data_IF_087864458069
#
_entry.id   IF_087864458069
#
_cell.length_a   1.000
_cell.length_b   1.000
_cell.length_c   1.000
_cell.angle_alpha   90.00
_cell.angle_beta   90.00
_cell.angle_gamma   90.00
#
_symmetry.space_group_name_H-M   'P 1'
#
loop_
_entity.id
_entity.type
_entity.pdbx_description
1 polymer ?
#
# COMPACT_ATOMS: atom_id res chain seq x y z
N UNK A 1 4.69 2.15 -4.92
CA UNK A 1 4.48 3.53 -4.44
C UNK A 1 5.31 4.36 -4.43
N UNK A 2 6.41 4.37 -3.99
CA UNK A 2 7.55 5.60 -4.13
C UNK A 2 8.38 5.69 -5.21
N UNK A 3 8.41 5.07 -5.64
CA UNK A 3 9.33 4.76 -6.73
C UNK A 3 9.38 4.19 -8.28
N UNK A 4 7.89 3.85 -8.32
CA UNK A 4 7.46 2.84 -9.44
C UNK A 4 6.53 3.96 -10.25
N UNK A 5 6.73 4.94 -11.42
CA UNK A 5 5.68 5.45 -11.91
C UNK A 5 4.13 4.73 -12.30
N UNK A 6 4.34 3.68 -12.38
CA UNK A 6 3.09 2.80 -12.58
C UNK A 6 2.12 2.56 -11.62
N UNK A 7 2.92 2.82 -10.25
CA UNK A 7 2.15 2.02 -8.99
C UNK A 7 1.78 3.89 -8.08
N UNK A 8 2.18 4.63 -8.90
CA UNK A 8 1.99 5.94 -8.46
C UNK A 8 0.64 6.18 -9.56
N UNK A 9 0.71 5.50 -10.56
CA UNK A 9 -0.71 5.76 -11.33
C UNK A 9 -1.88 5.83 -11.30
N UNK A 10 -1.46 3.87 -10.36
CA UNK A 10 -2.68 3.60 -9.79
C UNK A 10 -3.48 3.93 -8.81
N UNK A 11 -2.91 4.88 -7.78
CA UNK A 11 -3.62 5.09 -6.65
C UNK A 11 -4.12 7.03 -6.92
N UNK A 12 -5.07 6.91 -7.06
CA UNK A 12 -5.89 8.65 -7.51
C UNK A 12 -5.59 9.16 -6.02
N UNK A 13 -5.59 8.65 -4.88
CA UNK A 13 -4.86 9.37 -3.47
C UNK A 13 -4.27 9.20 -3.24
N UNK A 14 -2.80 9.14 -4.04
CA UNK A 14 -1.45 8.69 -3.88
C UNK A 14 -0.54 9.44 -2.94
N UNK A 15 -1.34 10.44 -2.69
CA UNK A 15 -0.84 11.87 -1.84
C UNK A 15 -1.09 11.36 -0.56
N UNK A 16 -2.50 10.82 -0.33
CA UNK A 16 -2.83 10.71 1.34
C UNK A 16 -1.98 9.28 1.44
N UNK A 17 -2.65 8.28 0.54
CA UNK A 17 -2.06 7.06 0.63
C UNK A 17 -0.39 6.94 1.23
N UNK A 18 0.27 7.91 0.65
CA UNK A 18 2.06 7.76 0.84
C UNK A 18 2.43 8.61 2.16
N UNK A 19 1.08 9.24 2.71
CA UNK A 19 1.18 9.90 4.02
C UNK A 19 0.90 9.18 5.54
N UNK A 20 0.17 8.19 5.17
CA UNK A 20 -0.51 7.10 5.96
C UNK A 20 0.88 5.91 5.78
N UNK A 21 1.09 6.01 4.93
CA UNK A 21 2.05 4.31 4.50
C UNK A 21 3.69 4.58 5.20
N UNK A 22 3.97 6.33 5.06
CA UNK A 22 5.31 6.74 5.88
C UNK A 22 4.77 6.59 7.59
N UNK A 23 3.92 7.47 8.01
CA UNK A 23 3.64 7.02 9.57
C UNK A 23 3.54 5.97 9.90
N UNK A 24 2.09 5.27 8.97
CA UNK A 24 2.56 3.92 9.09
C UNK A 24 3.91 2.86 9.65
N UNK A 25 4.92 2.84 8.99
CA UNK A 25 6.39 2.56 8.56
C UNK A 25 7.04 3.24 9.94
N UNK A 26 6.98 4.09 10.37
CA UNK A 26 7.88 4.33 11.55
C UNK A 26 7.02 4.17 13.06
N UNK A 27 5.70 3.82 12.88
CA UNK A 27 4.90 2.83 13.98
C UNK A 27 6.14 1.85 13.95
N UNK A 28 6.06 1.19 12.84
CA UNK A 28 6.57 -0.50 13.13
C UNK A 28 7.76 -0.33 13.40
N UNK A 29 8.64 0.07 13.42
CA UNK A 29 9.77 0.15 13.94
C UNK A 29 10.11 0.49 15.71
N UNK A 30 9.08 0.51 16.17
CA UNK A 30 8.37 0.59 17.42
C UNK A 30 9.97 1.53 18.31
N UNK A 31 10.42 0.31 19.31
CA UNK A 31 11.89 0.70 19.89
C UNK A 31 13.02 0.07 19.01
N UNK A 32 12.85 -0.38 18.22
CA UNK A 32 14.05 -0.99 17.39
C UNK A 32 14.45 -0.33 16.33
N UNK A 33 14.84 0.74 16.88
CA UNK A 33 15.36 2.20 15.97
C UNK A 33 16.59 2.19 15.22
N UNK A 34 17.69 1.47 15.88
CA UNK A 34 18.94 0.77 15.24
C UNK A 34 18.83 -0.21 14.31
N UNK A 35 17.44 -0.75 13.85
CA UNK A 35 17.98 -2.12 13.08
C UNK A 35 18.64 -1.62 11.32
N UNK A 36 19.71 -2.42 11.34
CA UNK A 36 20.31 -1.44 9.83
C UNK A 36 19.70 -1.92 9.14
N UNK A 37 18.54 -2.71 8.84
CA UNK A 37 17.93 -3.02 7.53
C UNK A 37 17.08 -2.08 7.71
N UNK A 38 16.62 -1.39 8.67
CA UNK A 38 15.54 -0.53 8.56
C UNK A 38 15.91 1.17 8.30
N UNK A 39 17.17 1.35 8.91
CA UNK A 39 18.09 2.14 8.59
C UNK A 39 18.60 2.49 7.02
N UNK A 40 19.28 1.24 6.43
CA UNK A 40 19.45 0.81 5.06
C UNK A 40 17.93 1.59 3.97
N UNK A 41 16.93 0.85 4.28
CA UNK A 41 15.63 1.20 3.44
C UNK A 41 15.51 2.42 3.59
N UNK A 42 15.09 2.68 4.56
CA UNK A 42 14.49 4.59 5.29
C UNK A 42 15.64 5.82 4.52
N UNK A 43 16.38 5.07 4.80
CA UNK A 43 18.15 6.01 3.81
C UNK A 43 17.75 6.31 2.35
N UNK A 44 17.62 4.40 1.61
CA UNK A 44 17.43 4.49 0.05
C UNK A 44 16.24 5.16 -0.48
N UNK A 45 14.98 5.24 0.23
CA UNK A 45 13.68 5.81 -0.20
C UNK A 45 14.09 7.29 0.33
N UNK A 46 14.57 7.53 0.83
CA UNK A 46 14.86 9.40 1.10
C UNK A 46 15.41 9.37 0.08
N UNK A 47 16.81 9.03 -0.51
CA UNK A 47 17.55 9.20 -1.15
C UNK A 47 17.03 9.42 -2.88
N UNK A 48 15.79 8.55 -3.02
CA UNK A 48 15.78 8.03 -4.32
C UNK A 48 14.15 8.97 -4.87
N UNK A 49 13.63 9.07 -3.05
CA UNK A 49 12.30 9.76 -3.45
C UNK A 49 11.84 11.15 -2.74
N UNK A 50 12.02 12.47 -3.64
CA UNK A 50 11.87 13.52 -2.65
C UNK A 50 10.43 13.51 -2.06
N UNK A 51 9.29 13.34 -2.61
CA UNK A 51 8.11 12.76 -1.90
C UNK A 51 8.75 11.94 -0.02
N UNK A 52 9.42 10.64 0.09
CA UNK A 52 9.50 9.87 1.04
C UNK A 52 10.12 10.74 1.97
N UNK A 53 11.21 11.36 1.17
CA UNK A 53 12.31 12.22 1.96
C UNK A 53 11.48 13.62 2.91
N UNK A 54 10.88 13.79 1.93
CA UNK A 54 10.08 15.21 2.57
C UNK A 54 8.77 14.82 3.72
N UNK A 55 8.12 13.40 4.14
CA UNK A 55 7.34 13.25 4.54
C UNK A 55 8.10 11.95 6.02
N UNK A 56 8.92 11.63 5.41
CA UNK A 56 9.61 10.99 6.95
C UNK A 56 10.32 12.27 7.83
N UNK A 57 10.83 13.49 7.00
CA UNK A 57 11.26 14.50 7.57
C UNK A 57 10.31 14.77 8.79
N UNK A 58 8.61 14.67 9.03
CA UNK A 58 7.71 15.09 10.05
C UNK A 58 7.70 14.75 10.80
N UNK A 59 8.61 13.21 10.97
CA UNK A 59 7.89 12.74 11.60
C UNK A 59 6.65 11.89 12.38
N UNK A 60 5.96 12.45 11.29
CA UNK A 60 4.32 12.05 11.61
C UNK A 60 4.15 10.47 12.07
N UNK A 61 3.89 10.36 13.53
CA UNK A 61 2.89 8.88 13.58
C UNK A 61 1.87 9.13 13.75
N UNK A 62 0.85 8.51 12.80
CA UNK A 62 -0.69 8.33 12.49
C UNK A 62 -1.61 6.96 12.79
N UNK A 63 -1.97 6.31 13.57
CA UNK A 63 -2.91 5.10 13.54
C UNK A 63 -4.32 5.77 12.58
N UNK A 64 -3.93 5.64 11.56
CA UNK A 64 -4.87 5.56 10.19
C UNK A 64 -5.34 4.15 9.78
N UNK A 65 -6.32 3.73 10.31
CA UNK A 65 -7.07 2.55 10.06
C UNK A 65 -7.87 2.77 8.95
N UNK A 66 -8.39 1.78 8.83
CA UNK A 66 -10.11 1.21 7.83
C UNK A 66 -10.39 2.50 6.49
N UNK A 67 -9.61 3.14 5.69
CA UNK A 67 -10.76 3.64 4.95
C UNK A 67 -10.27 3.03 3.82
N UNK A 68 -11.55 2.26 3.03
CA UNK A 68 -11.50 1.71 1.39
C UNK A 68 -10.47 2.71 0.86
N UNK A 69 -9.72 1.61 0.42
CA UNK A 69 -8.95 2.37 -1.08
C UNK A 69 -9.49 2.18 -2.41
N UNK A 70 -9.19 3.48 -2.92
CA UNK A 70 -9.31 3.37 -4.47
C UNK A 70 -8.22 3.17 -5.55
N UNK A 71 -8.75 2.62 -6.04
CA UNK A 71 -7.29 2.19 -7.37
C UNK A 71 -7.73 2.47 -8.71
N UNK A 72 -7.17 3.36 -9.63
CA UNK A 72 -7.31 3.27 -11.04
C UNK A 72 -6.72 1.89 -11.99
N UNK A 73 -7.73 0.76 -11.59
CA UNK A 73 -6.62 0.09 -12.41
C UNK A 73 -6.74 0.25 -13.91
N UNK A 74 -5.78 -0.47 -14.87
CA UNK A 74 -5.71 -0.01 -16.25
C UNK A 74 -6.66 -1.12 -16.54
N UNK A 75 -7.31 -2.12 -16.39
CA UNK A 75 -8.24 -2.95 -17.43
C UNK A 75 -9.18 -2.12 -16.87
N UNK A 76 -10.15 -2.07 -15.66
CA UNK A 76 -11.24 -2.28 -15.16
C UNK A 76 -11.61 -0.77 -14.62
N UNK A 77 -10.98 0.04 -14.64
CA UNK A 77 -10.57 1.19 -14.37
C UNK A 77 -10.89 1.75 -12.57
N UNK A 78 -11.75 2.73 -12.48
CA UNK A 78 -11.75 2.78 -10.96
C UNK A 78 -12.42 1.94 -9.79
N UNK A 79 -12.16 1.47 -8.77
CA UNK A 79 -11.94 0.76 -8.21
C UNK A 79 -12.05 0.87 -6.50
N UNK A 80 -13.27 1.20 -6.13
CA UNK A 80 -13.02 1.08 -4.57
C UNK A 80 -13.73 0.05 -3.87
N UNK A 81 -12.06 -0.59 -2.53
CA UNK A 81 -12.20 -1.67 -2.42
C UNK A 81 -11.86 -1.94 -0.66
N UNK A 82 -12.82 -2.06 -0.10
CA UNK A 82 -12.37 -2.36 1.73
C UNK A 82 -11.02 -3.33 1.47
N UNK A 83 -10.53 -2.56 2.89
CA UNK A 83 -9.29 -3.55 2.98
C UNK A 83 -9.03 -4.00 4.87
N UNK A 84 -8.97 -5.20 4.95
CA UNK A 84 -9.18 -6.16 6.16
C UNK A 84 -7.00 -6.15 6.08
N UNK A 85 -6.89 -6.23 7.47
CA UNK A 85 -5.04 -6.63 8.07
C UNK A 85 -5.88 -7.72 9.02
N UNK A 86 -5.28 -9.17 8.73
CA UNK A 86 -5.62 -9.79 9.76
C UNK A 86 -4.28 -10.80 9.90
N UNK A 87 -3.98 -10.69 11.34
CA UNK A 87 -2.75 -11.01 11.99
C UNK A 87 -2.83 -12.97 11.74
N UNK A 88 -1.80 -13.25 11.47
CA UNK A 88 -1.98 -15.01 11.54
C UNK A 88 -0.89 -15.49 13.04
N UNK A 89 -2.28 -16.28 13.67
CA UNK A 89 -1.90 -16.55 15.26
C UNK A 89 -0.06 -17.78 14.91
N UNK A 90 0.47 -17.35 15.16
CA UNK A 90 1.81 -18.42 15.32
C UNK A 90 2.87 -17.98 14.55
N UNK A 91 2.45 -17.10 13.42
CA UNK A 91 3.82 -16.72 12.66
C UNK A 91 3.84 -15.10 12.90
N UNK A 92 4.53 -14.46 13.30
CA UNK A 92 4.88 -13.20 13.85
C UNK A 92 5.30 -12.63 13.28
N UNK A 93 4.95 -11.18 12.21
CA UNK A 93 5.34 -10.70 11.37
C UNK A 93 4.50 -10.75 10.27
N UNK A 94 3.90 -11.74 10.17
CA UNK A 94 3.16 -12.48 8.87
C UNK A 94 1.80 -11.49 9.05
N UNK A 95 0.96 -11.20 7.97
CA UNK A 95 0.19 -10.01 7.83
C UNK A 95 -1.03 -10.44 6.15
N UNK A 96 -2.04 -11.23 6.60
CA UNK A 96 -2.97 -11.76 5.34
C UNK A 96 -3.94 -10.12 5.03
N UNK A 97 -3.26 -9.74 4.23
CA UNK A 97 -4.35 -7.89 3.83
C UNK A 97 -5.41 -8.14 2.38
N UNK A 98 -6.35 -8.67 3.40
CA UNK A 98 -7.70 -8.77 2.09
C UNK A 98 -8.63 -7.77 1.67
N UNK A 99 -8.45 -7.30 0.10
CA UNK A 99 -9.32 -6.69 -0.61
C UNK A 99 -10.28 -7.02 -0.64
N UNK A 100 -11.41 -6.47 -1.01
CA UNK A 100 -12.36 -6.89 -1.26
C UNK A 100 -13.73 -5.34 -1.59
N UNK A 101 -14.37 -5.55 -2.41
CA UNK A 101 -15.73 -4.50 -3.03
C UNK A 101 -16.72 -4.70 -1.69
N UNK A 102 -18.13 -4.41 -1.80
CA UNK A 102 -19.12 -4.15 -1.33
C UNK A 102 -19.77 -5.28 -1.89
N UNK A 103 -20.49 -6.32 -1.45
CA UNK A 103 -21.37 -7.83 -2.09
C UNK A 103 -22.21 -6.85 -3.01
N UNK A 104 -22.45 -7.39 -4.11
CA UNK A 104 -23.45 -6.74 -5.09
C UNK A 104 -23.14 -5.43 -5.67
N UNK A 105 -22.15 -4.59 -5.74
CA UNK A 105 -21.37 -3.63 -6.14
C UNK A 105 -20.72 -3.76 -7.49
N UNK A 106 -20.84 -2.94 -8.35
CA UNK A 106 -20.09 -2.79 -9.90
C UNK A 106 -18.84 -2.95 -9.98
N UNK A 107 -17.93 -2.32 -8.47
CA UNK A 107 -16.63 -3.13 -8.30
C UNK A 107 -16.12 -4.24 -7.75
N UNK A 108 -17.65 -5.37 -7.63
CA UNK A 108 -17.36 -6.65 -7.58
C UNK A 108 -17.31 -7.01 -8.57
N UNK A 109 -17.73 -6.84 -10.00
CA UNK A 109 -18.21 -6.94 -11.23
C UNK A 109 -16.70 -7.16 -11.70
N UNK A 110 -16.16 -5.87 -12.01
CA UNK A 110 -14.81 -5.28 -12.26
C UNK A 110 -13.98 -6.57 -11.51
N UNK A 111 -14.01 -6.82 -10.43
CA UNK A 111 -13.27 -7.53 -9.38
C UNK A 111 -13.12 -8.94 -10.17
N UNK A 112 -14.18 -9.57 -10.60
CA UNK A 112 -14.57 -10.68 -11.02
C UNK A 112 -13.60 -10.87 -12.53
N UNK A 113 -14.09 -9.65 -13.42
CA UNK A 113 -13.58 -9.15 -14.49
C UNK A 113 -12.43 -9.64 -14.65
N UNK A 114 -11.54 -9.65 -13.61
CA UNK A 114 -9.98 -8.88 -13.45
C UNK A 114 -9.86 -10.37 -12.80
N UNK A 115 -10.32 -11.30 -12.41
CA UNK A 115 -9.63 -12.64 -11.76
C UNK A 115 -10.02 -13.98 -12.71
N UNK A 116 -11.05 -13.73 -13.92
CA UNK A 116 -11.48 -14.49 -14.84
C UNK A 116 -10.60 -14.05 -16.16
N UNK A 117 -9.38 -13.07 -16.16
CA UNK A 117 -8.85 -12.70 -17.18
C UNK A 117 -7.60 -13.56 -16.90
N UNK A 118 -6.98 -13.87 -18.32
CA UNK A 118 -5.74 -14.39 -18.42
C UNK A 118 -4.54 -13.60 -17.93
N UNK A 119 -3.99 -14.18 -17.25
CA UNK A 119 -2.46 -13.56 -16.11
C UNK A 119 -1.28 -13.33 -17.40
N UNK A 120 -1.12 -11.81 -17.55
CA UNK A 120 0.52 -11.40 -18.35
C UNK A 120 1.51 -11.77 -17.41
N UNK A 121 1.64 -12.44 -16.57
CA UNK A 121 2.85 -12.64 -16.02
C UNK A 121 3.90 -13.72 -16.98
N UNK A 122 4.23 -13.22 -17.77
CA UNK A 122 5.39 -13.46 -18.77
C UNK A 122 5.69 -12.23 -19.97
N UNK A 123 6.16 -11.46 -19.44
CA UNK A 123 6.80 -10.46 -20.81
C UNK A 123 7.94 -9.53 -19.90
N UNK A 124 8.63 -9.35 -19.74
CA UNK A 124 10.04 -8.63 -19.52
C UNK A 124 11.27 -9.06 -18.86
#
# INVERSE_FOLDING_TARGET
MFLDPAEQALHPDWQNVTQCLVANLRQSVGKDVDDSRFVELTGELARRSPRFRELWARHDVRSQYGAPIRIHHPRVGALTLNRERLGISGAEGLMLVVYHPDAGSADADKLTRLASAPDLVNSA
#
